data_IF_772450125060
#
_entry.id   IF_772450125060
#
_cell.length_a   1.000
_cell.length_b   1.000
_cell.length_c   1.000
_cell.angle_alpha   90.00
_cell.angle_beta   90.00
_cell.angle_gamma   90.00
#
_symmetry.space_group_name_H-M   'P 1'
#
loop_
_entity.id
_entity.type
_entity.pdbx_description
1 polymer ?
#
# COMPACT_ATOMS: atom_id res chain seq x y z
N UNK A 1 -31.60 40.34 -37.57
CA UNK A 1 -30.77 39.94 -36.83
C UNK A 1 -29.54 39.58 -38.07
N UNK A 2 -28.44 39.76 -38.13
CA UNK A 2 -27.50 39.26 -38.90
C UNK A 2 -27.02 37.75 -39.10
N UNK A 3 -27.40 36.70 -39.51
CA UNK A 3 -27.54 35.56 -39.31
C UNK A 3 -25.74 34.63 -38.80
N UNK A 4 -25.02 35.38 -39.90
CA UNK A 4 -23.31 35.04 -39.11
C UNK A 4 -23.04 35.68 -37.63
N UNK A 5 -23.81 36.30 -37.05
CA UNK A 5 -23.47 37.04 -35.98
C UNK A 5 -23.51 35.85 -35.04
N UNK A 6 -24.99 34.95 -35.11
CA UNK A 6 -25.87 34.17 -34.49
C UNK A 6 -24.78 32.75 -34.42
N UNK A 7 -24.37 32.47 -35.87
CA UNK A 7 -23.68 31.23 -35.71
C UNK A 7 -22.26 31.14 -35.09
N UNK A 8 -21.98 32.30 -34.90
CA UNK A 8 -20.68 32.39 -34.43
C UNK A 8 -20.55 32.45 -32.71
N UNK A 9 -21.93 33.59 -32.17
CA UNK A 9 -22.19 33.16 -30.94
C UNK A 9 -22.52 32.21 -30.51
N UNK A 10 -22.88 31.06 -31.01
CA UNK A 10 -23.56 29.71 -31.11
C UNK A 10 -22.23 28.55 -30.80
N UNK A 11 -20.99 29.18 -31.89
CA UNK A 11 -20.04 28.44 -31.43
C UNK A 11 -19.11 28.45 -30.80
N UNK A 12 -19.13 29.98 -30.12
CA UNK A 12 -18.30 30.01 -28.90
C UNK A 12 -18.88 29.36 -27.80
N UNK A 13 -20.23 29.67 -27.45
CA UNK A 13 -21.03 28.69 -26.50
C UNK A 13 -21.05 27.47 -26.63
N UNK A 14 -21.18 26.71 -27.48
CA UNK A 14 -20.64 25.40 -27.71
C UNK A 14 -19.15 24.89 -27.21
N UNK A 15 -18.42 25.67 -27.60
CA UNK A 15 -16.65 25.32 -27.11
C UNK A 15 -16.93 25.92 -25.50
N UNK A 16 -17.29 26.93 -24.95
CA UNK A 16 -17.01 26.97 -23.69
C UNK A 16 -17.97 26.23 -22.98
N UNK A 17 -18.87 25.62 -23.09
CA UNK A 17 -19.73 24.67 -22.51
C UNK A 17 -19.89 23.09 -23.26
N UNK A 18 -19.07 23.05 -23.80
CA UNK A 18 -19.13 21.79 -24.42
C UNK A 18 -18.19 20.73 -23.54
N UNK A 19 -17.25 21.27 -22.68
CA UNK A 19 -16.55 20.34 -21.73
C UNK A 19 -17.27 20.27 -20.46
N UNK A 20 -18.50 19.30 -20.99
CA UNK A 20 -18.62 18.61 -19.22
C UNK A 20 -17.53 18.35 -18.57
N UNK A 21 -17.03 19.01 -17.47
CA UNK A 21 -16.14 18.59 -16.35
C UNK A 21 -17.55 17.24 -15.53
N UNK A 22 -17.49 15.90 -15.80
CA UNK A 22 -17.93 15.15 -15.34
C UNK A 22 -16.32 15.02 -14.56
N UNK A 23 -16.89 15.99 -12.88
CA UNK A 23 -15.85 15.81 -12.06
C UNK A 23 -16.48 14.41 -10.91
N UNK A 24 -16.32 13.78 -10.41
CA UNK A 24 -16.65 12.61 -9.73
C UNK A 24 -16.52 13.01 -8.23
N UNK A 25 -16.89 13.45 -7.56
CA UNK A 25 -16.46 13.47 -5.91
C UNK A 25 -15.83 12.66 -4.85
N UNK A 26 -16.17 11.39 -5.68
CA UNK A 26 -15.91 10.10 -5.36
C UNK A 26 -13.96 9.71 -5.70
N UNK A 27 -14.04 10.14 -6.91
CA UNK A 27 -12.60 9.86 -7.15
C UNK A 27 -11.90 10.90 -6.88
N UNK A 28 -12.10 12.20 -6.69
CA UNK A 28 -11.39 13.33 -6.53
C UNK A 28 -10.94 13.32 -4.57
N UNK A 29 -12.14 12.46 -3.73
CA UNK A 29 -11.49 12.28 -2.40
C UNK A 29 -10.52 10.77 -2.26
N UNK A 30 -10.94 9.99 -3.45
CA UNK A 30 -9.89 8.86 -3.61
C UNK A 30 -8.57 9.07 -4.61
N UNK A 31 -8.63 10.09 -4.70
CA UNK A 31 -6.96 10.76 -5.52
C UNK A 31 -5.92 10.39 -4.58
N UNK A 32 -6.07 11.32 -3.29
CA UNK A 32 -5.15 11.20 -2.38
C UNK A 32 -4.98 9.50 -1.44
N UNK A 33 -5.92 9.00 -1.61
CA UNK A 33 -5.64 7.42 -0.78
C UNK A 33 -5.06 6.20 -1.60
N UNK A 34 -4.27 5.80 -1.36
CA UNK A 34 -3.06 4.98 -1.81
C UNK A 34 -3.75 3.74 -1.84
N UNK A 35 -3.77 3.44 -3.17
CA UNK A 35 -4.34 2.07 -3.81
C UNK A 35 -3.37 0.89 -3.78
N UNK A 36 -3.76 -0.27 -3.38
CA UNK A 36 -2.83 -1.48 -3.01
C UNK A 36 -2.75 -1.72 -4.87
N UNK A 37 -1.84 -2.45 -5.39
CA UNK A 37 -1.37 -2.68 -6.51
C UNK A 37 -0.70 -3.83 -6.11
N UNK A 38 -1.33 -5.38 -6.33
CA UNK A 38 -0.96 -6.54 -6.11
C UNK A 38 -1.88 -7.51 -6.50
N UNK A 39 -1.68 -8.76 -6.43
CA UNK A 39 -2.68 -9.87 -6.03
C UNK A 39 -3.44 -10.07 -4.65
N UNK A 40 -4.93 -10.34 -4.48
CA UNK A 40 -5.34 -10.10 -3.51
C UNK A 40 -5.23 -11.86 -2.32
N UNK A 41 -4.42 -11.82 -2.08
CA UNK A 41 -4.60 -13.19 -0.88
C UNK A 41 -5.70 -13.24 -0.36
N UNK A 42 -6.41 -14.86 -0.61
CA UNK A 42 -7.49 -14.85 0.08
C UNK A 42 -6.86 -15.84 1.27
N UNK A 43 -8.32 -15.99 2.09
CA UNK A 43 -7.69 -16.77 3.29
C UNK A 43 -7.00 -16.41 4.76
N UNK A 44 -6.52 -17.52 5.30
CA UNK A 44 -5.30 -16.95 6.73
C UNK A 44 -4.49 -16.70 5.99
N UNK A 45 -3.83 -15.22 6.55
CA UNK A 45 -2.57 -15.06 5.92
C UNK A 45 -1.48 -15.42 7.22
N UNK A 46 -1.95 -15.84 8.09
CA UNK A 46 -1.46 -16.32 9.14
C UNK A 46 -0.89 -17.66 9.17
N UNK A 47 -1.45 -18.76 8.08
CA UNK A 47 -1.17 -19.64 7.59
C UNK A 47 0.22 -19.76 6.19
N UNK A 48 0.26 -18.46 5.85
CA UNK A 48 1.22 -18.29 4.90
C UNK A 48 2.43 -18.73 5.30
N UNK A 49 3.83 -18.74 4.27
CA UNK A 49 4.86 -18.78 4.94
C UNK A 49 5.94 -17.23 5.03
N UNK A 50 6.48 -16.56 6.00
CA UNK A 50 6.88 -15.39 6.03
C UNK A 50 8.96 -15.65 4.84
N UNK A 51 8.65 -14.53 4.60
CA UNK A 51 9.79 -14.12 3.42
C UNK A 51 10.58 -12.84 4.12
N UNK A 52 11.69 -13.26 4.80
CA UNK A 52 12.78 -12.04 5.15
C UNK A 52 14.07 -11.90 4.73
N UNK A 53 14.29 -11.09 4.22
CA UNK A 53 15.38 -10.33 2.93
C UNK A 53 15.94 -9.44 4.20
N UNK A 54 17.27 -9.16 4.21
CA UNK A 54 17.99 -8.63 5.17
C UNK A 54 20.04 -8.71 4.81
N UNK A 55 20.31 -7.44 5.35
CA UNK A 55 22.22 -7.56 4.86
C UNK A 55 22.31 -8.51 5.96
N UNK A 56 21.75 -8.71 7.43
CA UNK A 56 22.31 -9.35 8.08
C UNK A 56 21.40 -9.76 9.19
N UNK A 57 21.79 -11.09 9.65
CA UNK A 57 20.39 -11.78 10.42
C UNK A 57 21.44 -11.91 11.96
N UNK A 58 20.81 -12.13 12.91
CA UNK A 58 21.07 -12.59 14.33
C UNK A 58 19.91 -13.39 14.67
N UNK A 59 20.14 -14.64 15.14
CA UNK A 59 18.88 -15.64 15.76
C UNK A 59 19.40 -16.72 16.90
N UNK A 60 18.31 -16.60 17.27
CA UNK A 60 18.64 -17.24 18.65
C UNK A 60 16.87 -17.65 19.12
N UNK A 61 16.71 -18.77 18.24
CA UNK A 61 16.39 -19.74 18.23
C UNK A 61 15.98 -20.17 19.38
N UNK A 62 14.78 -20.77 20.30
CA UNK A 62 13.37 -20.57 19.27
C UNK A 62 12.81 -19.22 19.79
N UNK A 63 13.78 -18.00 20.57
CA UNK A 63 13.11 -16.73 20.98
C UNK A 63 12.65 -15.56 20.81
N UNK A 64 14.24 -15.19 19.70
CA UNK A 64 13.82 -14.02 19.13
C UNK A 64 15.62 -14.14 17.64
N UNK A 65 14.80 -12.93 16.83
CA UNK A 65 15.92 -12.60 15.75
C UNK A 65 15.95 -11.61 15.79
N UNK A 66 17.21 -10.93 15.11
CA UNK A 66 17.51 -9.19 14.50
C UNK A 66 18.02 -9.49 13.34
N UNK A 67 17.13 -8.59 12.73
CA UNK A 67 17.21 -8.26 11.05
C UNK A 67 17.78 -7.09 10.84
N UNK A 68 18.76 -7.09 9.80
CA UNK A 68 19.51 -5.60 10.02
C UNK A 68 19.98 -5.39 8.86
N UNK A 69 19.50 -3.99 8.01
CA UNK A 69 20.30 -3.74 6.89
C UNK A 69 19.00 -3.99 5.47
N UNK A 70 18.48 -2.54 5.30
CA UNK A 70 17.65 -3.07 4.01
C UNK A 70 16.44 -4.10 4.53
N UNK A 71 15.82 -3.82 5.64
CA UNK A 71 15.07 -5.04 5.46
C UNK A 71 13.87 -5.61 4.84
N UNK A 72 13.46 -6.39 4.46
CA UNK A 72 12.21 -6.89 3.80
C UNK A 72 11.48 -7.78 3.96
N UNK A 73 10.50 -7.58 4.86
CA UNK A 73 9.70 -8.69 5.51
C UNK A 73 8.29 -9.06 4.67
N UNK A 74 8.19 -10.17 3.87
CA UNK A 74 6.45 -10.35 3.43
C UNK A 74 5.98 -11.45 4.22
N UNK A 75 4.80 -11.39 4.33
CA UNK A 75 3.59 -12.69 4.49
C UNK A 75 2.54 -12.23 4.42
N UNK A 76 2.40 -13.02 2.65
CA UNK A 76 1.02 -12.68 1.99
C UNK A 76 0.52 -11.46 1.33
N UNK A 77 -0.04 -10.68 1.84
CA UNK A 77 -0.16 -9.15 1.32
C UNK A 77 0.57 -8.29 2.24
N UNK A 78 0.87 -8.77 3.64
CA UNK A 78 1.58 -8.03 4.45
C UNK A 78 2.95 -7.85 4.14
N UNK A 79 3.55 -6.47 3.87
CA UNK A 79 4.79 -6.03 3.56
C UNK A 79 5.05 -5.09 4.37
N UNK A 80 6.63 -5.31 5.27
CA UNK A 80 7.05 -4.38 6.22
C UNK A 80 8.68 -4.14 5.51
N UNK A 81 8.74 -2.79 5.40
CA UNK A 81 10.12 -2.18 5.24
C UNK A 81 10.55 -1.49 5.97
N UNK A 82 12.35 -2.04 6.36
CA UNK A 82 12.60 -1.02 7.78
C UNK A 82 14.39 -1.16 7.87
N UNK A 83 14.99 -0.64 8.55
CA UNK A 83 16.46 -0.38 8.93
C UNK A 83 16.76 -1.72 9.59
N UNK A 84 15.79 -1.97 10.65
CA UNK A 84 16.01 -3.36 11.71
C UNK A 84 15.15 -3.15 12.04
N UNK A 85 14.34 -5.01 12.31
CA UNK A 85 13.13 -5.37 12.45
C UNK A 85 14.04 -6.69 13.58
N UNK A 86 13.15 -7.11 15.10
CA UNK A 86 13.28 -7.66 15.53
C UNK A 86 11.71 -8.23 15.59
N UNK A 87 12.18 -10.44 15.25
CA UNK A 87 11.01 -11.30 15.18
C UNK A 87 11.12 -11.41 16.70
N UNK A 88 10.02 -11.62 17.45
CA UNK A 88 9.88 -12.10 18.98
C UNK A 88 8.95 -13.37 18.82
N UNK A 89 9.48 -14.65 19.17
CA UNK A 89 8.24 -15.36 19.95
C UNK A 89 7.70 -15.31 20.79
N UNK A 90 6.49 -15.25 21.58
CA UNK A 90 5.98 -15.84 22.62
C UNK A 90 4.86 -16.91 22.21
N UNK A 91 3.76 -17.07 24.09
CA UNK A 91 3.31 -18.39 23.83
C UNK A 91 3.76 -19.84 24.15
N UNK A 92 3.25 -20.74 23.91
CA UNK A 92 3.36 -22.35 24.12
C UNK A 92 3.92 -22.91 22.57
N UNK A 93 5.17 -23.75 23.07
CA UNK A 93 5.74 -24.19 22.31
C UNK A 93 4.92 -24.68 20.58
N UNK A 94 3.86 -25.52 21.06
CA UNK A 94 2.62 -25.39 20.27
C UNK A 94 2.19 -25.08 19.06
N UNK A 95 1.73 -23.63 19.73
CA UNK A 95 1.57 -22.80 19.29
C UNK A 95 1.84 -21.00 19.08
N UNK A 96 3.39 -21.21 18.84
CA UNK A 96 3.98 -20.06 19.13
C UNK A 96 3.32 -18.93 18.27
N UNK A 97 3.37 -17.84 19.06
CA UNK A 97 2.66 -16.71 18.51
C UNK A 97 4.47 -15.51 17.75
N UNK A 98 4.55 -15.26 16.44
CA UNK A 98 5.94 -14.61 16.66
C UNK A 98 5.42 -12.69 16.00
N UNK A 99 5.97 -12.24 16.69
CA UNK A 99 5.68 -10.34 16.19
C UNK A 99 6.79 -9.85 15.68
N UNK A 100 7.09 -9.12 14.30
CA UNK A 100 7.92 -8.18 13.92
C UNK A 100 7.71 -7.10 14.29
N UNK A 101 8.97 -6.38 14.83
CA UNK A 101 8.86 -5.40 15.42
C UNK A 101 10.05 -4.38 15.03
N UNK A 102 9.71 -2.73 14.23
CA UNK A 102 10.62 -1.87 13.53
C UNK A 102 11.47 -1.48 14.40
N UNK A 103 12.68 -1.49 15.09
CA UNK A 103 13.65 -1.01 15.64
C UNK A 103 14.13 0.26 14.95
N UNK A 104 14.42 1.05 15.92
CA UNK A 104 14.79 2.43 15.39
C UNK A 104 13.39 3.21 14.88
N UNK A 105 12.56 3.04 14.20
CA UNK A 105 11.88 3.97 13.49
C UNK A 105 12.09 5.22 13.51
N UNK A 106 11.83 5.72 12.22
CA UNK A 106 12.65 7.30 11.58
C UNK A 106 11.27 8.30 12.32
#
# INVERSE_FOLDING_TARGET
MNKKHTLISLAILTALYSQQSLADLHEQCLMGVPKFSGEVVTGDVNSLPVYIEADNAEINQPNDATYQGNVDLKQGNRHLLAQSVQVKQSGNQSTPLRMAYVRNGI
#
